data_IF_328649692515
#
_entry.id   IF_328649692515
#
_cell.length_a   1.000
_cell.length_b   1.000
_cell.length_c   1.000
_cell.angle_alpha   90.00
_cell.angle_beta   90.00
_cell.angle_gamma   90.00
#
_symmetry.space_group_name_H-M   'P 1'
#
loop_
_entity.id
_entity.type
_entity.pdbx_description
1 polymer ?
#
# COMPACT_ATOMS: atom_id res chain seq x y z
N UNK A 1 -34.45 -28.60 -3.63
CA UNK A 1 -34.27 -27.61 -4.94
C UNK A 1 -33.67 -26.35 -4.37
N UNK A 2 -34.18 -25.92 -2.75
CA UNK A 2 -33.81 -24.31 -2.73
C UNK A 2 -32.10 -24.66 -2.03
N UNK A 3 -31.64 -25.58 -1.67
CA UNK A 3 -30.49 -25.51 -1.26
C UNK A 3 -29.17 -25.54 -2.16
N UNK A 4 -29.76 -26.01 -3.36
CA UNK A 4 -28.45 -26.44 -4.52
C UNK A 4 -28.48 -24.79 -5.33
N UNK A 5 -29.48 -24.10 -5.42
CA UNK A 5 -29.73 -23.08 -6.15
C UNK A 5 -28.79 -22.30 -5.06
N UNK A 6 -29.59 -21.72 -3.67
CA UNK A 6 -28.21 -20.74 -2.73
C UNK A 6 -26.96 -21.30 -2.86
N UNK A 7 -26.64 -22.61 -2.46
CA UNK A 7 -25.22 -22.97 -3.03
C UNK A 7 -24.64 -22.27 -4.35
N UNK A 8 -25.45 -22.66 -5.13
CA UNK A 8 -25.01 -22.55 -6.40
C UNK A 8 -24.32 -20.73 -6.66
N UNK A 9 -25.31 -19.81 -6.15
CA UNK A 9 -25.70 -18.07 -6.51
C UNK A 9 -24.55 -18.05 -5.33
N UNK A 10 -23.96 -18.64 -4.51
CA UNK A 10 -22.95 -17.74 -3.06
C UNK A 10 -21.63 -18.25 -4.06
N UNK A 11 -21.53 -19.82 -4.40
CA UNK A 11 -20.61 -20.01 -5.07
C UNK A 11 -20.15 -19.03 -6.45
N UNK A 12 -21.18 -18.74 -7.33
CA UNK A 12 -20.89 -17.65 -8.47
C UNK A 12 -20.59 -16.46 -7.91
N UNK A 13 -21.58 -16.14 -6.97
CA UNK A 13 -20.51 -14.43 -6.10
C UNK A 13 -19.74 -14.97 -5.74
N UNK A 14 -18.81 -15.48 -5.03
CA UNK A 14 -17.89 -15.60 -4.34
C UNK A 14 -16.87 -15.94 -5.40
N UNK A 15 -16.78 -16.21 -6.73
CA UNK A 15 -15.84 -16.64 -7.70
C UNK A 15 -15.68 -15.53 -8.44
N UNK A 16 -16.53 -14.41 -8.82
CA UNK A 16 -16.88 -13.37 -9.24
C UNK A 16 -16.17 -12.21 -8.44
N UNK A 17 -16.53 -12.34 -7.17
CA UNK A 17 -15.92 -11.57 -6.26
C UNK A 17 -14.14 -11.91 -6.03
N UNK A 18 -13.27 -13.05 -6.27
CA UNK A 18 -12.73 -13.34 -5.98
C UNK A 18 -11.74 -13.27 -7.71
N UNK A 19 -12.36 -12.77 -8.62
CA UNK A 19 -12.08 -12.56 -9.78
C UNK A 19 -11.89 -11.06 -10.25
N UNK A 20 -12.71 -10.02 -9.53
CA UNK A 20 -12.33 -8.73 -9.38
C UNK A 20 -11.75 -8.35 -8.57
N UNK A 21 -11.36 -8.99 -7.40
CA UNK A 21 -10.43 -8.59 -6.50
C UNK A 21 -8.95 -8.88 -6.95
N UNK A 22 -8.89 -10.42 -7.99
CA UNK A 22 -7.30 -10.54 -8.66
C UNK A 22 -7.11 -9.64 -9.25
N UNK A 23 -8.34 -9.12 -10.71
CA UNK A 23 -7.88 -8.21 -11.31
C UNK A 23 -7.24 -6.68 -10.79
N UNK A 24 -8.32 -6.01 -9.67
CA UNK A 24 -7.34 -5.03 -8.78
C UNK A 24 -6.05 -5.11 -8.26
N UNK A 25 -6.22 -5.97 -7.54
CA UNK A 25 -4.82 -6.69 -7.16
C UNK A 25 -3.45 -6.41 -7.96
N UNK A 26 -3.99 -6.68 -9.60
CA UNK A 26 -3.00 -6.92 -10.44
C UNK A 26 -2.56 -5.62 -11.12
N UNK A 27 -3.53 -4.51 -11.46
CA UNK A 27 -4.07 -3.54 -11.52
C UNK A 27 -3.28 -2.55 -10.97
N UNK A 28 -3.40 -3.06 -9.39
CA UNK A 28 -3.18 -1.81 -8.49
C UNK A 28 -1.46 -2.17 -8.38
N UNK A 29 -1.13 -3.28 -8.86
CA UNK A 29 0.65 -3.88 -8.85
C UNK A 29 1.28 -3.35 -10.13
N UNK A 30 0.44 -3.31 -11.22
CA UNK A 30 0.82 -2.87 -12.27
C UNK A 30 1.08 -1.19 -12.23
N UNK A 31 0.60 -0.54 -11.68
CA UNK A 31 0.61 1.48 -11.38
C UNK A 31 1.69 1.17 -10.47
N UNK A 32 2.02 0.68 -9.59
CA UNK A 32 2.93 0.23 -8.40
C UNK A 32 3.87 0.34 -9.73
N UNK A 33 4.41 -0.81 -10.10
CA UNK A 33 5.57 -0.89 -11.24
C UNK A 33 6.02 0.36 -12.12
N UNK A 34 4.81 0.80 -12.92
CA UNK A 34 4.73 1.98 -13.39
C UNK A 34 5.18 3.00 -12.65
N UNK A 35 5.17 3.46 -11.86
CA UNK A 35 5.24 4.48 -10.80
C UNK A 35 6.68 4.66 -10.19
N UNK A 36 7.28 2.76 -9.86
CA UNK A 36 8.66 2.90 -9.14
C UNK A 36 9.40 3.11 -10.51
N UNK A 37 9.34 3.14 -11.79
CA UNK A 37 10.05 3.30 -12.81
C UNK A 37 10.08 4.11 -13.68
N UNK A 38 9.05 5.06 -13.38
CA UNK A 38 8.72 6.35 -13.46
C UNK A 38 9.66 7.92 -12.77
N UNK A 39 9.57 6.90 -11.62
CA UNK A 39 10.32 8.15 -10.90
C UNK A 39 10.69 7.32 -9.40
N UNK A 40 12.14 6.82 -9.06
CA UNK A 40 12.83 6.08 -8.02
C UNK A 40 12.71 7.11 -6.64
N UNK A 41 12.84 8.64 -7.05
CA UNK A 41 12.55 9.83 -5.71
C UNK A 41 11.42 9.86 -5.25
N UNK A 42 10.43 9.85 -5.98
CA UNK A 42 8.58 9.84 -5.46
C UNK A 42 8.47 8.56 -4.76
N UNK A 43 9.04 7.56 -4.89
CA UNK A 43 8.46 6.10 -4.14
C UNK A 43 9.37 5.94 -2.81
N UNK A 44 10.86 6.54 -3.16
CA UNK A 44 11.39 6.83 -2.17
C UNK A 44 10.84 7.99 -1.12
N UNK A 45 10.18 8.32 -1.38
CA UNK A 45 9.29 9.84 -0.50
C UNK A 45 8.29 9.30 0.20
N UNK A 46 6.99 8.30 -0.75
CA UNK A 46 6.16 7.45 -0.20
C UNK A 46 6.33 6.79 0.64
N UNK A 47 7.16 5.84 0.61
CA UNK A 47 7.73 4.45 1.21
C UNK A 47 8.38 5.38 2.89
N UNK A 48 8.95 6.38 2.97
CA UNK A 48 9.30 7.04 3.89
C UNK A 48 8.08 7.49 4.64
N UNK A 49 7.13 7.90 3.86
CA UNK A 49 6.00 8.25 4.75
C UNK A 49 4.78 7.37 5.50
N UNK A 50 4.93 6.00 4.46
CA UNK A 50 4.19 4.91 5.02
C UNK A 50 4.88 4.27 6.37
N UNK A 51 6.38 4.65 6.31
CA UNK A 51 7.42 4.01 7.57
C UNK A 51 7.07 5.08 8.38
N UNK A 52 6.92 6.41 8.19
CA UNK A 52 6.28 7.09 9.70
C UNK A 52 5.22 7.10 10.07
N UNK A 53 4.17 6.78 9.30
CA UNK A 53 3.07 6.63 9.84
C UNK A 53 2.95 4.82 10.78
N UNK A 54 3.60 4.14 10.23
CA UNK A 54 4.00 2.99 10.90
C UNK A 54 5.12 2.78 12.15
N UNK A 55 6.18 3.90 12.16
CA UNK A 55 6.76 3.71 13.09
C UNK A 55 6.38 4.80 14.59
N UNK A 56 5.69 5.67 14.07
CA UNK A 56 5.08 6.77 14.45
C UNK A 56 4.02 6.20 15.41
N UNK A 57 3.83 5.15 16.44
CA UNK A 57 3.07 5.21 17.54
C UNK A 57 3.38 5.54 18.70
N UNK A 58 2.27 5.52 19.58
CA UNK A 58 2.61 6.53 20.99
C UNK A 58 3.57 6.01 21.85
N UNK A 59 4.26 4.72 21.52
CA UNK A 59 5.42 3.87 22.62
C UNK A 59 6.50 4.34 21.74
N UNK A 60 6.87 4.90 20.35
CA UNK A 60 8.32 4.54 19.42
C UNK A 60 8.82 5.71 19.95
N UNK A 61 10.05 5.37 20.54
CA UNK A 61 11.27 6.69 20.90
C UNK A 61 12.79 6.13 19.60
N UNK A 62 12.02 7.48 18.86
CA UNK A 62 12.96 7.50 17.77
C UNK A 62 14.40 8.20 18.40
N UNK A 63 14.84 7.62 18.41
CA UNK A 63 16.59 7.90 18.46
C UNK A 63 17.18 8.71 17.21
N UNK A 64 17.17 9.79 17.38
CA UNK A 64 17.24 10.67 16.34
C UNK A 64 18.71 11.29 16.20
N UNK A 65 19.32 10.41 15.36
CA UNK A 65 20.76 11.18 14.44
C UNK A 65 20.75 12.15 14.06
N UNK A 66 21.50 13.43 13.72
CA UNK A 66 21.24 14.09 13.07
C UNK A 66 21.33 13.82 11.78
N UNK A 67 22.03 13.04 11.09
CA UNK A 67 22.64 11.97 9.79
C UNK A 67 21.65 11.41 9.21
N UNK A 68 20.25 11.06 10.02
CA UNK A 68 19.55 9.96 9.22
C UNK A 68 18.92 10.27 8.37
N UNK A 69 19.40 9.51 7.01
CA UNK A 69 18.75 9.33 5.48
C UNK A 69 17.08 9.80 6.22
N UNK A 70 16.44 9.37 6.82
CA UNK A 70 14.84 9.49 7.20
C UNK A 70 14.41 10.38 7.37
N UNK A 71 15.37 11.66 7.51
CA UNK A 71 15.12 13.09 7.66
C UNK A 71 15.23 13.85 6.02
N UNK A 72 15.78 13.46 5.53
CA UNK A 72 16.00 13.63 4.36
C UNK A 72 14.68 14.51 3.49
N UNK A 73 13.43 14.23 3.23
CA UNK A 73 12.44 14.87 2.77
C UNK A 73 11.45 15.90 3.60
N UNK A 74 12.00 15.66 5.11
CA UNK A 74 11.49 16.59 6.24
C UNK A 74 12.14 17.83 6.29
N UNK A 75 13.80 17.91 6.29
CA UNK A 75 14.45 19.06 5.84
C UNK A 75 13.80 19.90 5.18
N UNK A 76 13.71 19.23 3.47
CA UNK A 76 13.23 20.00 2.73
C UNK A 76 12.12 20.93 2.58
N UNK A 77 11.41 20.55 3.48
CA UNK A 77 9.83 21.61 4.03
C UNK A 77 10.01 22.74 4.47
N UNK A 78 11.03 22.75 5.22
CA UNK A 78 11.34 24.01 6.04
C UNK A 78 12.01 25.05 5.24
N UNK A 79 11.09 26.29 5.10
CA UNK A 79 11.38 27.41 4.05
C UNK A 79 13.32 28.05 4.53
#
# INVERSE_FOLDING_TARGET
MREKELKKITSEAYRTAQEIKGEADAEATAIYAEAYTKDPEFYSFVKTLETYKETLDDNTWLLLTSDSEFYKYLKKLSP
#
